data_IF_163441492067
#
_entry.id   IF_163441492067
#
_cell.length_a   1.000
_cell.length_b   1.000
_cell.length_c   1.000
_cell.angle_alpha   90.00
_cell.angle_beta   90.00
_cell.angle_gamma   90.00
#
_symmetry.space_group_name_H-M   'P 1'
#
loop_
_entity.id
_entity.type
_entity.pdbx_description
1 polymer ?
#
# COMPACT_ATOMS: atom_id res chain seq x y z
N UNK A 1 -0.22 42.61 -50.64
CA UNK A 1 0.48 42.09 -49.70
C UNK A 1 -0.07 42.06 -48.22
N UNK A 2 -1.58 42.53 -47.90
CA UNK A 2 -2.36 41.72 -46.83
C UNK A 2 -2.80 40.45 -47.21
N UNK A 3 -2.89 40.11 -48.14
CA UNK A 3 -3.50 38.39 -48.62
C UNK A 3 -2.32 37.15 -47.85
N UNK A 4 -0.83 38.14 -48.00
CA UNK A 4 -0.04 36.27 -47.62
C UNK A 4 -0.16 36.82 -45.97
N UNK A 5 -0.23 37.65 -45.26
CA UNK A 5 -0.65 38.24 -44.37
C UNK A 5 -1.47 37.36 -43.71
N UNK A 6 -2.86 37.15 -44.30
CA UNK A 6 -3.87 36.55 -43.93
C UNK A 6 -3.96 35.12 -44.34
N UNK A 7 -2.97 34.68 -45.07
CA UNK A 7 -2.99 33.47 -45.34
C UNK A 7 -2.09 32.76 -44.20
N UNK A 8 -0.91 33.51 -43.82
CA UNK A 8 0.10 33.45 -42.86
C UNK A 8 -0.82 33.13 -41.63
N UNK A 9 -1.36 34.14 -40.98
CA UNK A 9 -2.32 34.12 -39.83
C UNK A 9 -3.22 32.68 -39.85
N UNK A 10 -3.65 32.64 -40.75
CA UNK A 10 -4.58 31.55 -40.95
C UNK A 10 -3.70 29.82 -41.03
N UNK A 11 -3.04 30.09 -41.27
CA UNK A 11 -1.81 29.07 -41.53
C UNK A 11 -1.50 29.15 -39.84
N UNK A 12 -0.72 29.56 -39.41
CA UNK A 12 0.06 29.69 -38.01
C UNK A 12 -1.45 29.26 -36.90
N UNK A 13 -2.82 30.03 -36.85
CA UNK A 13 -3.41 29.33 -36.17
C UNK A 13 -4.32 27.82 -36.73
N UNK A 14 -3.90 27.59 -37.56
CA UNK A 14 -4.07 26.45 -38.33
C UNK A 14 -3.28 25.19 -37.66
N UNK A 15 -1.77 25.78 -37.28
CA UNK A 15 -1.30 24.89 -37.05
C UNK A 15 -0.99 24.69 -35.20
N UNK A 16 -1.40 26.23 -34.82
CA UNK A 16 -1.55 26.28 -32.94
C UNK A 16 -2.87 25.14 -32.64
N UNK A 17 -4.07 25.36 -33.62
CA UNK A 17 -4.52 24.33 -33.01
C UNK A 17 -4.78 22.89 -33.21
N UNK A 18 -4.03 22.49 -34.30
CA UNK A 18 -3.32 21.05 -34.46
C UNK A 18 -2.40 20.83 -33.36
N UNK A 19 -1.33 21.50 -33.60
CA UNK A 19 -0.55 20.78 -31.90
C UNK A 19 -1.07 21.14 -30.88
N UNK A 20 -1.85 22.01 -30.79
CA UNK A 20 -2.59 21.74 -29.13
C UNK A 20 -3.59 20.73 -28.82
N UNK A 21 -4.75 20.57 -29.89
CA UNK A 21 -5.75 19.39 -30.12
C UNK A 21 -4.17 17.63 -29.99
N UNK A 22 -3.42 17.94 -31.00
CA UNK A 22 -2.45 16.60 -31.15
C UNK A 22 -1.77 16.41 -29.45
N UNK A 23 -1.66 17.70 -28.91
CA UNK A 23 -0.63 17.53 -27.36
C UNK A 23 -1.91 17.17 -26.32
N UNK A 24 -3.13 17.58 -26.60
CA UNK A 24 -3.88 17.25 -25.46
C UNK A 24 -4.16 15.40 -25.57
N UNK A 25 -4.62 15.34 -27.04
CA UNK A 25 -4.99 14.01 -26.86
C UNK A 25 -4.15 12.37 -26.64
N UNK A 26 -2.81 13.41 -26.81
CA UNK A 26 -1.06 12.36 -27.07
C UNK A 26 -1.62 12.57 -25.26
N UNK A 27 -1.78 13.16 -24.13
CA UNK A 27 -1.98 13.88 -22.90
C UNK A 27 -2.32 12.50 -21.98
N UNK A 28 -3.94 12.35 -22.76
CA UNK A 28 -5.09 11.69 -22.71
C UNK A 28 -4.90 10.09 -23.20
N UNK A 29 -4.27 10.04 -24.44
CA UNK A 29 -4.15 8.88 -24.85
C UNK A 29 -2.83 7.99 -23.85
N UNK A 30 -2.06 9.04 -23.18
CA UNK A 30 -1.22 7.88 -21.97
C UNK A 30 -1.66 7.64 -20.92
N UNK A 31 -2.40 8.81 -20.06
CA UNK A 31 -2.97 8.38 -19.47
C UNK A 31 -4.27 7.39 -19.36
N UNK A 32 -4.69 6.91 -20.89
CA UNK A 32 -5.92 6.20 -20.88
C UNK A 32 -4.94 4.61 -21.05
N UNK A 33 -3.98 4.55 -21.78
CA UNK A 33 -2.85 3.61 -21.81
C UNK A 33 -2.43 3.05 -20.50
N UNK A 34 -1.64 4.05 -19.22
CA UNK A 34 -1.69 3.34 -18.20
C UNK A 34 -2.47 2.93 -17.01
N UNK A 35 -3.73 3.65 -17.41
CA UNK A 35 -5.17 2.89 -16.71
C UNK A 35 -5.24 1.42 -17.44
N UNK A 36 -5.07 1.40 -18.63
CA UNK A 36 -5.50 -0.19 -19.14
C UNK A 36 -4.83 -0.94 -18.65
N UNK A 37 -2.97 -0.26 -18.89
CA UNK A 37 -2.00 -1.59 -18.80
C UNK A 37 -2.30 -1.60 -16.48
N UNK A 38 -2.32 -0.74 -16.14
CA UNK A 38 -2.62 -1.31 -14.66
C UNK A 38 -3.90 -2.12 -14.24
N UNK A 39 -5.02 -2.36 -15.10
CA UNK A 39 -6.37 -3.09 -15.37
C UNK A 39 -5.91 -4.56 -15.76
N UNK A 40 -5.10 -4.47 -16.32
CA UNK A 40 -4.48 -5.59 -17.23
C UNK A 40 -3.47 -6.55 -15.75
N UNK A 41 -2.64 -5.50 -15.54
CA UNK A 41 -1.24 -6.29 -14.61
C UNK A 41 -2.44 -6.84 -13.43
N UNK A 42 -3.79 -6.26 -13.18
CA UNK A 42 -4.43 -6.26 -11.93
C UNK A 42 -5.00 -7.44 -12.67
N UNK A 43 -5.69 -7.58 -13.66
CA UNK A 43 -6.22 -9.06 -13.89
C UNK A 43 -5.26 -10.66 -13.75
N UNK A 44 -4.07 -9.68 -14.33
CA UNK A 44 -2.95 -10.81 -14.37
C UNK A 44 -2.61 -11.40 -13.06
N UNK A 45 -2.48 -10.48 -12.00
CA UNK A 45 -2.32 -10.52 -10.83
C UNK A 45 -3.28 -11.52 -9.77
N UNK A 46 -4.29 -10.92 -10.22
CA UNK A 46 -5.59 -11.99 -9.58
C UNK A 46 -5.36 -13.32 -9.97
N UNK A 47 -5.23 -13.83 -11.25
CA UNK A 47 -4.96 -15.05 -11.68
C UNK A 47 -3.88 -15.37 -11.26
N UNK A 48 -2.75 -15.09 -11.13
CA UNK A 48 -1.27 -15.51 -10.34
C UNK A 48 -1.25 -16.03 -8.90
N UNK A 49 -2.42 -15.06 -8.35
CA UNK A 49 -2.94 -15.31 -6.43
C UNK A 49 -4.01 -16.34 -6.95
N UNK A 50 -4.51 -16.73 -7.83
CA UNK A 50 -5.63 -17.60 -7.92
C UNK A 50 -4.89 -19.39 -8.42
N UNK A 51 -4.12 -19.19 -8.96
CA UNK A 51 -3.10 -20.15 -9.62
C UNK A 51 -1.92 -20.59 -8.25
N UNK A 52 -1.54 -19.41 -7.49
CA UNK A 52 -0.90 -19.90 -6.15
C UNK A 52 -1.62 -20.19 -4.96
N UNK A 53 -2.74 -19.72 -4.72
CA UNK A 53 -4.06 -20.31 -3.64
C UNK A 53 -3.72 -21.79 -3.92
N UNK A 54 -4.24 -22.61 -5.40
CA UNK A 54 -4.65 -23.98 -5.96
C UNK A 54 -2.91 -24.52 -5.85
N UNK A 55 -2.35 -23.76 -6.21
CA UNK A 55 -0.93 -24.55 -6.11
C UNK A 55 -0.49 -25.82 -5.08
N UNK A 56 -0.05 -26.94 -5.29
CA UNK A 56 0.54 -28.25 -4.27
C UNK A 56 1.63 -27.07 -3.72
N UNK A 57 1.93 -27.52 -2.32
CA UNK A 57 3.07 -26.71 -1.85
C UNK A 57 4.03 -27.16 -2.04
N UNK A 58 4.55 -28.18 -2.94
CA UNK A 58 5.54 -28.11 -3.50
C UNK A 58 5.95 -27.30 -4.89
N UNK A 59 4.54 -27.23 -5.36
CA UNK A 59 5.16 -26.01 -6.72
C UNK A 59 4.68 -24.41 -6.50
N UNK A 60 4.98 -23.75 -4.99
CA UNK A 60 5.28 -22.58 -5.23
C UNK A 60 6.49 -21.93 -6.01
N UNK A 61 6.21 -21.24 -7.16
CA UNK A 61 7.07 -21.22 -7.90
C UNK A 61 7.63 -19.60 -7.34
N UNK A 62 9.00 -19.69 -7.15
CA UNK A 62 9.56 -18.28 -7.07
C UNK A 62 9.56 -17.22 -8.28
N UNK A 63 9.59 -17.72 -9.59
CA UNK A 63 9.66 -17.17 -10.73
C UNK A 63 8.15 -16.43 -11.07
N UNK A 64 7.63 -17.14 -10.40
CA UNK A 64 5.97 -16.57 -10.56
C UNK A 64 5.02 -15.03 -9.25
N UNK A 65 5.76 -15.22 -8.13
CA UNK A 65 6.40 -14.66 -7.32
C UNK A 65 7.17 -13.36 -7.95
N UNK A 66 8.26 -13.45 -8.73
CA UNK A 66 8.80 -12.56 -9.00
C UNK A 66 8.13 -11.74 -10.12
N UNK A 67 7.42 -12.72 -11.14
CA UNK A 67 6.57 -11.86 -12.09
C UNK A 67 5.63 -11.13 -11.20
N UNK A 68 4.77 -11.26 -10.04
CA UNK A 68 3.70 -10.84 -9.44
C UNK A 68 4.23 -9.68 -8.89
N UNK A 69 5.54 -9.36 -8.40
CA UNK A 69 6.41 -8.38 -7.80
C UNK A 69 6.59 -7.24 -9.16
N UNK A 70 7.06 -7.55 -10.34
CA UNK A 70 7.33 -6.85 -11.39
C UNK A 70 5.38 -6.10 -11.95
N UNK A 71 4.72 -6.89 -11.89
CA UNK A 71 3.01 -6.89 -12.18
C UNK A 71 2.53 -5.61 -10.96
N UNK A 72 2.72 -6.01 -9.65
CA UNK A 72 2.43 -4.79 -8.53
C UNK A 72 3.01 -3.51 -8.63
N UNK A 73 4.30 -3.63 -8.80
CA UNK A 73 5.02 -2.33 -9.19
C UNK A 73 4.78 -1.23 -10.14
N UNK A 74 3.26 -1.82 -11.17
CA UNK A 74 2.55 -0.99 -12.33
C UNK A 74 1.48 -0.66 -11.86
N UNK A 75 0.70 -0.98 -10.31
CA UNK A 75 -0.23 -0.31 -9.72
C UNK A 75 0.18 1.19 -9.01
N UNK A 76 -0.65 1.96 -9.86
CA UNK A 76 -0.07 3.51 -9.68
C UNK A 76 -0.78 3.89 -8.21
N UNK A 77 -1.38 3.00 -7.98
CA UNK A 77 -2.24 3.96 -6.36
C UNK A 77 -1.51 3.08 -5.42
N UNK A 78 -0.61 4.06 -4.78
CA UNK A 78 -0.04 3.62 -3.56
C UNK A 78 -0.24 2.20 -2.88
N UNK A 79 -1.53 2.88 -2.13
CA UNK A 79 -2.31 1.91 -0.75
C UNK A 79 -2.07 0.63 -1.41
N UNK A 80 -2.92 0.21 -2.18
CA UNK A 80 -3.23 -1.30 -3.27
C UNK A 80 -2.05 -1.88 -3.51
N UNK A 81 -0.72 -1.44 -3.89
CA UNK A 81 0.38 -1.50 -4.56
C UNK A 81 0.95 -1.86 -3.07
N UNK A 82 1.27 -1.12 -1.89
CA UNK A 82 1.89 -1.32 -0.74
C UNK A 82 1.39 -2.52 -0.02
N UNK A 83 0.23 -3.05 0.03
CA UNK A 83 -0.42 -4.42 0.65
C UNK A 83 -0.53 -5.25 -0.88
N UNK A 84 -0.35 -5.20 -2.06
CA UNK A 84 -0.20 -5.90 -2.78
C UNK A 84 1.06 -7.02 -2.20
N UNK A 85 2.09 -5.59 -2.88
CA UNK A 85 3.70 -6.11 -2.65
C UNK A 85 4.31 -7.04 -0.97
N UNK A 86 3.54 -6.61 0.03
CA UNK A 86 3.29 -7.18 1.27
C UNK A 86 2.81 -8.32 1.25
N UNK A 87 1.37 -8.48 0.85
CA UNK A 87 1.09 -10.16 0.50
C UNK A 87 2.32 -11.15 -0.49
N UNK A 88 2.53 -10.32 -1.60
CA UNK A 88 3.44 -11.35 -2.01
C UNK A 88 5.32 -11.43 -1.63
N UNK A 89 4.72 -10.36 -0.70
CA UNK A 89 6.47 -10.67 -0.08
C UNK A 89 6.56 -11.99 1.36
N UNK A 90 5.05 -12.02 2.15
CA UNK A 90 5.01 -13.04 3.03
C UNK A 90 4.41 -14.32 2.01
N UNK A 91 4.19 -14.21 1.21
CA UNK A 91 4.23 -15.35 -0.02
C UNK A 91 5.36 -16.11 -0.38
N UNK A 92 6.50 -15.32 -0.35
CA UNK A 92 7.74 -15.81 -0.72
C UNK A 92 8.05 -16.76 0.70
N UNK A 93 7.87 -15.57 1.99
CA UNK A 93 8.47 -16.28 2.87
C UNK A 93 7.67 -17.39 3.77
N UNK A 94 6.67 -17.78 3.30
CA UNK A 94 6.02 -18.57 3.71
C UNK A 94 5.88 -19.59 3.83
N UNK A 95 6.93 -19.76 3.40
CA UNK A 95 7.95 -21.76 3.23
C UNK A 95 9.03 -21.64 4.22
N UNK A 96 9.55 -20.77 5.10
CA UNK A 96 9.92 -20.61 6.18
C UNK A 96 9.72 -21.49 7.36
N UNK A 97 10.07 -22.62 7.91
CA UNK A 97 9.42 -23.15 8.84
C UNK A 97 9.66 -22.23 10.34
N UNK A 98 10.17 -21.03 10.31
CA UNK A 98 9.82 -19.94 11.48
C UNK A 98 8.72 -19.68 11.42
N UNK A 99 8.08 -19.01 10.68
CA UNK A 99 6.95 -18.62 10.47
C UNK A 99 5.69 -19.48 10.97
N UNK A 100 6.32 -21.16 10.69
CA UNK A 100 5.16 -21.97 11.06
C UNK A 100 5.17 -22.01 12.47
N UNK A 101 5.77 -22.20 13.03
CA UNK A 101 6.34 -22.30 14.72
C UNK A 101 5.90 -21.24 15.47
N UNK A 102 6.24 -19.89 14.85
CA UNK A 102 5.93 -18.99 15.37
C UNK A 102 4.52 -18.25 15.64
N UNK A 103 3.70 -18.62 14.32
CA UNK A 103 2.63 -17.99 14.34
C UNK A 103 1.47 -19.31 14.51
N UNK A 104 1.93 -20.13 14.30
CA UNK A 104 1.40 -21.47 14.60
C UNK A 104 0.14 -21.78 13.23
N UNK A 105 0.84 -21.06 12.17
CA UNK A 105 -0.73 -21.28 10.95
C UNK A 105 0.09 -22.36 9.84
N UNK A 106 -0.25 -23.35 9.66
CA UNK A 106 0.77 -24.12 8.44
C UNK A 106 0.56 -23.46 7.18
N UNK A 107 1.69 -23.36 6.44
CA UNK A 107 2.24 -22.78 5.46
C UNK A 107 1.32 -22.77 4.01
N UNK A 108 0.29 -24.37 4.05
CA UNK A 108 -0.62 -23.93 2.91
C UNK A 108 -2.16 -23.02 3.33
N UNK A 109 -2.40 -22.74 5.29
CA UNK A 109 -3.18 -22.16 5.27
C UNK A 109 -2.76 -20.96 5.23
N UNK A 110 -1.90 -20.22 5.65
CA UNK A 110 -1.47 -18.92 5.37
C UNK A 110 -1.12 -18.72 4.11
N UNK A 111 -0.73 -19.41 3.24
CA UNK A 111 -0.76 -19.04 1.46
C UNK A 111 -2.27 -18.98 1.34
N UNK A 112 -3.69 -19.89 1.62
CA UNK A 112 -4.72 -19.22 1.64
C UNK A 112 -5.00 -18.21 1.99
N UNK A 113 -4.76 -17.86 3.38
CA UNK A 113 -5.17 -16.53 3.90
C UNK A 113 -4.58 -15.29 2.92
N UNK A 114 -3.16 -14.91 2.76
CA UNK A 114 -2.43 -14.29 1.81
C UNK A 114 -2.90 -14.18 0.85
N UNK A 115 -3.56 -15.40 -0.05
CA UNK A 115 -3.92 -14.79 -1.55
C UNK A 115 -5.48 -14.58 -1.34
N UNK A 116 -6.20 -15.13 -0.32
CA UNK A 116 -7.77 -14.19 0.02
C UNK A 116 -7.83 -13.02 0.16
N UNK A 117 -6.63 -12.48 1.20
CA UNK A 117 -6.42 -10.92 0.83
C UNK A 117 -6.07 -10.00 -0.11
N UNK A 118 -5.09 -10.83 -0.25
CA UNK A 118 -4.52 -10.24 -2.15
C UNK A 118 -6.09 -9.87 -2.95
N UNK A 119 -6.87 -11.01 -2.87
CA UNK A 119 -7.60 -10.72 -3.93
C UNK A 119 -8.77 -9.72 -3.45
N UNK A 120 -9.11 -9.64 -2.43
CA UNK A 120 -9.82 -8.91 -1.62
C UNK A 120 -9.26 -7.41 -1.85
N UNK A 121 -7.97 -7.08 -1.81
CA UNK A 121 -7.93 -5.53 -2.33
C UNK A 121 -7.46 -5.56 -3.64
N UNK A 122 -6.92 -6.28 -4.29
CA UNK A 122 -7.07 -6.29 -6.11
C UNK A 122 -8.56 -5.98 -6.18
N UNK A 123 -9.68 -6.88 -5.55
CA UNK A 123 -11.43 -6.70 -5.87
C UNK A 123 -11.41 -5.20 -5.54
N UNK A 124 -11.31 -4.51 -4.28
CA UNK A 124 -11.60 -3.33 -3.76
C UNK A 124 -10.82 -2.75 -4.72
N UNK A 125 -9.67 -1.91 -5.34
CA UNK A 125 -8.76 -1.74 -6.02
C UNK A 125 -9.91 -1.87 -7.64
N UNK A 126 -9.43 -2.68 -8.07
CA UNK A 126 -10.57 -2.69 -9.24
C UNK A 126 -12.00 -2.03 -9.00
N UNK A 127 -12.98 -2.11 -8.36
CA UNK A 127 -14.41 -1.35 -7.92
C UNK A 127 -14.08 0.21 -7.28
N UNK A 128 -12.97 0.08 -7.32
CA UNK A 128 -12.76 1.60 -6.73
C UNK A 128 -13.11 2.10 -5.10
N UNK A 129 -13.59 0.66 -4.28
CA UNK A 129 -13.70 0.48 -3.07
C UNK A 129 -12.67 0.62 -1.75
N UNK A 130 -13.46 0.90 -0.62
CA UNK A 130 -12.14 0.77 0.77
C UNK A 130 -11.99 -0.22 0.40
N UNK A 131 -10.35 -0.12 0.47
CA UNK A 131 -9.36 -1.34 0.66
C UNK A 131 -9.99 -2.15 2.25
N UNK A 132 -9.70 -3.13 1.94
CA UNK A 132 -10.08 -4.35 3.07
C UNK A 132 -9.08 -4.13 4.20
N UNK A 133 -9.40 -4.33 5.46
CA UNK A 133 -8.09 -3.96 6.98
C UNK A 133 -7.33 -5.84 6.51
N UNK A 134 -6.49 -5.57 6.79
CA UNK A 134 -5.18 -6.84 6.84
C UNK A 134 -6.11 -7.90 8.29
N UNK A 135 -6.18 -9.00 8.09
CA UNK A 135 -6.75 -9.95 9.30
C UNK A 135 -5.58 -9.92 10.30
N UNK A 136 -5.82 -10.16 11.16
CA UNK A 136 -5.34 -10.19 12.32
C UNK A 136 -3.90 -11.29 12.49
N UNK A 137 -4.46 -12.60 11.59
CA UNK A 137 -2.91 -13.52 11.72
C UNK A 137 -2.47 -13.13 10.36
N UNK A 138 -2.54 -12.43 9.34
CA UNK A 138 -1.77 -11.69 8.75
C UNK A 138 -1.01 -10.65 9.55
N UNK A 139 -1.31 -9.55 10.21
CA UNK A 139 -0.42 -8.92 10.74
C UNK A 139 0.76 -9.79 11.99
N UNK A 140 0.24 -10.91 12.53
CA UNK A 140 1.23 -11.76 13.37
C UNK A 140 2.25 -12.06 12.53
N UNK A 141 1.59 -12.97 11.69
CA UNK A 141 2.91 -13.54 10.44
C UNK A 141 3.81 -12.26 9.74
N UNK A 142 3.45 -11.16 9.55
CA UNK A 142 4.28 -10.04 9.52
C UNK A 142 5.15 -9.37 10.48
N UNK A 143 4.72 -9.28 11.48
CA UNK A 143 5.54 -9.17 13.57
C UNK A 143 6.58 -10.02 13.05
N UNK A 144 6.51 -11.38 13.12
CA UNK A 144 6.91 -12.86 12.91
C UNK A 144 7.96 -12.47 11.83
N UNK A 145 7.66 -12.04 10.46
CA UNK A 145 8.64 -12.68 9.13
C UNK A 145 9.54 -10.93 10.01
N UNK A 146 9.37 -9.92 10.34
CA UNK A 146 10.28 -9.08 10.62
C UNK A 146 11.21 -9.21 11.85
N UNK A 147 10.79 -9.85 12.65
CA UNK A 147 11.96 -10.28 14.12
C UNK A 147 12.75 -11.57 13.50
N UNK A 148 12.03 -12.53 12.71
CA UNK A 148 12.88 -13.46 12.08
C UNK A 148 13.77 -12.54 11.35
N UNK A 149 13.64 -12.06 10.31
CA UNK A 149 14.74 -11.02 9.61
C UNK A 149 15.71 -10.47 10.28
N UNK A 150 15.46 -9.27 10.88
CA UNK A 150 16.18 -8.65 11.98
C UNK A 150 17.55 -9.52 13.01
N UNK A 151 16.82 -10.76 13.18
CA UNK A 151 18.01 -12.04 14.00
C UNK A 151 18.86 -12.53 12.64
N UNK A 152 18.44 -13.09 11.63
CA UNK A 152 19.19 -12.93 10.31
C UNK A 152 20.34 -11.67 9.76
N UNK A 153 19.50 -10.59 9.96
CA UNK A 153 20.45 -9.51 9.28
C UNK A 153 21.20 -9.16 10.76
N UNK A 154 21.78 -10.24 11.53
CA UNK A 154 22.64 -9.55 12.70
C UNK A 154 21.97 -8.52 13.86
N UNK A 155 20.91 -8.14 13.73
CA UNK A 155 20.06 -7.47 14.59
C UNK A 155 20.01 -7.68 16.19
N UNK A 156 20.78 -6.99 16.82
CA UNK A 156 20.03 -7.70 18.32
C UNK A 156 18.21 -7.10 18.28
N UNK A 157 17.90 -7.94 18.74
CA UNK A 157 16.10 -7.66 18.85
C UNK A 157 15.91 -6.36 19.50
N UNK A 158 15.07 -6.07 18.82
CA UNK A 158 14.79 -4.66 19.06
C UNK A 158 13.20 -4.89 19.65
N UNK A 159 12.80 -4.85 20.81
CA UNK A 159 12.12 -5.11 21.43
C UNK A 159 11.29 -3.48 21.36
N UNK A 160 10.73 -3.58 20.52
CA UNK A 160 9.34 -2.38 20.52
C UNK A 160 8.47 -2.89 21.32
N UNK A 161 8.47 -3.06 22.76
CA UNK A 161 7.33 -3.52 23.76
C UNK A 161 6.81 -2.24 24.24
N UNK A 162 5.41 -2.16 23.07
CA UNK A 162 4.30 -1.86 23.55
C UNK A 162 3.96 -2.09 25.08
N UNK A 163 4.62 -1.52 26.25
CA UNK A 163 4.19 -1.45 27.01
C UNK A 163 2.94 -1.00 27.47
N UNK A 164 2.05 -1.13 27.36
CA UNK A 164 0.77 -1.37 28.59
C UNK A 164 1.06 -1.56 29.64
N UNK A 165 1.70 -1.46 30.64
CA UNK A 165 2.66 -2.01 31.58
C UNK A 165 1.87 -1.26 33.02
N UNK A 166 0.59 -1.65 33.29
CA UNK A 166 0.55 -1.58 34.70
C UNK A 166 1.79 -1.43 36.01
N UNK A 167 2.13 -0.39 36.71
CA UNK A 167 2.93 0.40 37.31
C UNK A 167 2.35 -0.12 38.69
N UNK A 168 2.88 -0.84 39.33
CA UNK A 168 3.06 -0.66 41.27
C UNK A 168 3.89 0.34 41.56
N UNK A 169 3.62 0.70 42.68
CA UNK A 169 4.65 2.22 43.13
C UNK A 169 5.85 1.57 44.03
N UNK A 170 6.98 2.72 44.60
CA UNK A 170 7.67 3.00 45.56
C UNK A 170 9.30 2.81 45.25
N UNK A 171 9.44 3.48 45.17
CA UNK A 171 10.85 4.78 45.26
C UNK A 171 12.16 3.92 46.32
N UNK A 172 13.31 5.09 46.50
CA UNK A 172 14.27 5.55 45.47
C UNK A 172 15.52 5.81 45.47
N UNK A 173 16.32 6.78 45.06
CA UNK A 173 17.64 7.20 45.39
C UNK A 173 18.77 6.41 44.21
N UNK A 174 19.23 7.23 43.51
CA UNK A 174 20.69 8.24 43.41
C UNK A 174 20.94 8.74 42.47
N UNK A 175 21.61 9.83 42.15
CA UNK A 175 22.02 10.61 41.84
C UNK A 175 22.79 10.52 40.72
N UNK A 176 22.82 11.17 39.87
CA UNK A 176 24.08 11.56 38.55
C UNK A 176 23.61 12.26 36.45
N UNK A 177 23.53 13.48 36.58
CA UNK A 177 24.00 14.04 35.58
C UNK A 177 24.59 13.69 34.56
N UNK A 178 24.81 13.43 33.13
CA UNK A 178 24.39 14.72 32.36
C UNK A 178 23.38 14.69 31.36
N UNK A 179 22.84 15.97 31.08
CA UNK A 179 22.17 16.81 29.91
C UNK A 179 22.13 16.10 28.73
N UNK A 180 21.45 15.94 27.69
CA UNK A 180 21.15 15.87 26.42
C UNK A 180 19.96 16.52 25.74
N UNK A 181 20.44 17.62 24.94
CA UNK A 181 19.14 18.88 24.56
C UNK A 181 17.88 18.14 23.72
N UNK A 182 16.58 18.11 24.65
CA UNK A 182 15.44 18.07 23.60
C UNK A 182 14.93 18.89 22.41
N UNK A 183 15.32 18.17 21.64
CA UNK A 183 14.96 18.91 20.13
C UNK A 183 13.64 19.33 20.09
N UNK A 184 12.85 20.58 20.11
CA UNK A 184 11.64 20.74 20.03
C UNK A 184 10.88 20.25 18.94
N UNK A 185 9.37 19.52 19.10
CA UNK A 185 8.47 18.85 18.08
C UNK A 185 7.74 20.03 18.40
N UNK A 186 7.31 20.32 16.51
CA UNK A 186 6.60 21.66 16.77
C UNK A 186 5.23 20.56 16.50
N UNK A 187 4.49 21.17 17.27
CA UNK A 187 3.27 20.45 17.36
C UNK A 187 2.60 21.30 16.36
N UNK A 188 1.46 20.90 15.77
CA UNK A 188 0.77 21.95 14.81
C UNK A 188 -0.57 21.52 15.26
N UNK A 189 -1.35 23.03 15.12
CA UNK A 189 -2.24 23.39 16.14
C UNK A 189 -3.67 22.05 15.34
N UNK A 190 -4.32 21.58 16.68
CA UNK A 190 -5.48 21.33 16.31
C UNK A 190 -6.86 22.41 16.24
N UNK A 191 -6.89 22.40 14.82
CA UNK A 191 -8.60 23.53 14.68
C UNK A 191 -9.71 22.98 15.26
N UNK A 192 -10.62 23.52 16.13
CA UNK A 192 -12.25 22.75 16.79
C UNK A 192 -13.12 23.54 16.19
N UNK A 193 -14.17 23.23 15.81
CA UNK A 193 -15.48 23.00 15.74
C UNK A 193 -16.55 24.29 14.70
N UNK A 194 -17.08 24.15 13.48
CA UNK A 194 -18.03 24.43 13.65
C UNK A 194 -19.40 23.52 13.01
N UNK A 195 -20.37 22.86 13.79
CA UNK A 195 -21.46 22.00 13.24
C UNK A 195 -22.66 23.10 14.02
N UNK A 196 -23.14 23.77 12.73
CA UNK A 196 -24.61 24.71 12.76
C UNK A 196 -25.91 23.35 12.65
N UNK A 197 -26.13 23.16 14.06
CA UNK A 197 -27.69 22.33 14.26
C UNK A 197 -28.69 23.33 14.03
N UNK A 198 -29.35 23.63 13.76
CA UNK A 198 -30.83 24.15 13.04
C UNK A 198 -31.87 23.16 13.55
N UNK A 199 -32.46 23.58 14.53
CA UNK A 199 -33.70 23.07 15.54
C UNK A 199 -34.97 23.59 14.56
N UNK A 200 -35.70 22.64 14.18
CA UNK A 200 -37.22 23.24 14.25
C UNK A 200 -38.10 23.85 15.10
N UNK A 201 -39.18 25.00 14.49
CA UNK A 201 -40.01 24.96 15.65
C UNK A 201 -40.68 24.35 16.04
N UNK A 202 -41.42 24.18 17.33
CA UNK A 202 -42.93 23.90 17.95
C UNK A 202 -43.50 25.26 18.10
N UNK A 203 -44.46 25.38 17.40
CA UNK A 203 -45.37 26.48 18.19
C UNK A 203 -47.01 25.87 18.20
N UNK A 204 -47.65 25.80 19.43
CA UNK A 204 -49.09 25.88 19.69
C UNK A 204 -49.50 27.09 18.57
#
# INVERSE_FOLDING_TARGET
MNDFLLVLAGGAVSLVTSATVTWLQGRYARRAEARAASRTATRQLTSLLIAQRDAPESASSRTALAEAELLAATITARRPREAVQEVIRLLRESSLPELEQLSGVPAARARQILCDHGLAVLGAHLRGDRLPQPPETLRDMRSVENEALNIRAGGAASSEDESNGFLPPEDPLSAGAPEIPSRKVRSRPRTTRKSTAKSPDLLD
#
